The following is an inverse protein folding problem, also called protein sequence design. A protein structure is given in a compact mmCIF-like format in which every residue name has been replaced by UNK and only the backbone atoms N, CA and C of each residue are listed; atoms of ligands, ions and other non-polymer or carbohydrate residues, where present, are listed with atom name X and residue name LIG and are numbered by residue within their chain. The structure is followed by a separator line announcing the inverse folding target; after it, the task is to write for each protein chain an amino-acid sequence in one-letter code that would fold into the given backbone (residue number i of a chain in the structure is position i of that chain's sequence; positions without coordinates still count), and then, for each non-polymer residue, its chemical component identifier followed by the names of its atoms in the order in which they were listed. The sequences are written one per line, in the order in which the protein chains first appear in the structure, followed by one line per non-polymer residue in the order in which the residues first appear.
data_IF_235888788170
#
_entry.id   IF_235888788170
#
_cell.length_a   1.000
_cell.length_b   1.000
_cell.length_c   1.000
_cell.angle_alpha   90.00
_cell.angle_beta   90.00
_cell.angle_gamma   90.00
#
_symmetry.space_group_name_H-M   'P 1'
#
loop_
_entity.id
_entity.type
_entity.pdbx_description
1 polymer ?
#
# COMPACT_ATOMS: atom_id res chain seq x y z
N UNK A 1 -27.02 -50.62 15.29
CA UNK A 1 -25.86 -50.62 14.67
C UNK A 1 -26.53 -49.07 13.51
N UNK A 2 -27.10 -49.38 12.49
CA UNK A 2 -27.19 -48.46 11.02
C UNK A 2 -27.69 -46.68 11.86
N UNK A 3 -28.27 -46.79 12.60
CA UNK A 3 -28.67 -45.01 13.35
C UNK A 3 -27.63 -44.37 14.04
N UNK A 4 -26.75 -45.10 14.91
CA UNK A 4 -25.17 -45.13 15.26
C UNK A 4 -24.21 -44.36 14.13
N UNK A 5 -24.22 -45.09 12.99
CA UNK A 5 -23.13 -45.07 11.78
C UNK A 5 -23.74 -43.65 10.88
N UNK A 6 -25.28 -43.33 11.20
CA UNK A 6 -25.73 -42.42 10.88
C UNK A 6 -25.31 -40.73 11.07
N UNK A 7 -25.13 -41.01 12.48
CA UNK A 7 -24.85 -40.03 13.39
C UNK A 7 -23.30 -39.45 13.22
N UNK A 8 -22.64 -40.57 13.43
CA UNK A 8 -21.16 -40.57 13.25
C UNK A 8 -20.88 -39.96 11.90
N UNK A 9 -21.23 -40.09 10.64
CA UNK A 9 -20.99 -39.80 9.28
C UNK A 9 -21.64 -38.01 9.17
N UNK A 10 -22.85 -37.76 9.66
CA UNK A 10 -23.55 -36.55 10.11
C UNK A 10 -22.21 -35.64 10.99
N UNK A 11 -21.39 -35.98 11.91
CA UNK A 11 -20.59 -35.21 12.46
C UNK A 11 -19.27 -34.94 11.88
N UNK A 12 -19.09 -36.03 11.23
CA UNK A 12 -17.42 -36.41 10.42
C UNK A 12 -17.93 -34.87 9.37
N UNK A 13 -19.19 -34.85 8.32
CA UNK A 13 -19.66 -34.17 7.69
C UNK A 13 -19.65 -32.36 8.34
N UNK A 14 -20.17 -32.52 9.47
CA UNK A 14 -20.13 -31.04 9.85
C UNK A 14 -18.95 -30.70 10.38
N UNK A 15 -17.68 -31.42 10.77
CA UNK A 15 -16.33 -30.98 10.93
C UNK A 15 -15.41 -30.71 10.10
N UNK A 16 -15.96 -31.57 8.50
CA UNK A 16 -15.11 -30.94 7.26
C UNK A 16 -15.39 -29.77 6.52
N UNK A 17 -16.82 -29.20 6.92
CA UNK A 17 -17.16 -27.65 6.39
C UNK A 17 -16.74 -26.82 7.63
N UNK A 18 -15.76 -26.53 8.56
CA UNK A 18 -15.20 -25.72 9.34
C UNK A 18 -13.93 -25.36 8.87
N UNK A 19 -13.21 -25.70 7.62
CA UNK A 19 -12.30 -25.38 7.26
C UNK A 19 -12.42 -24.11 6.63
N UNK A 20 -11.84 -23.04 7.40
CA UNK A 20 -11.64 -21.94 7.50
C UNK A 20 -10.48 -21.60 6.16
N UNK A 21 -10.65 -21.64 5.53
CA UNK A 21 -10.06 -21.06 4.16
C UNK A 21 -9.24 -19.60 4.18
N UNK A 22 -8.12 -19.44 5.11
CA UNK A 22 -6.88 -18.15 4.70
C UNK A 22 -7.31 -18.22 3.26
N UNK A 23 -7.79 -16.75 2.73
CA UNK A 23 -7.88 -16.46 1.71
C UNK A 23 -7.05 -15.18 1.43
N UNK A 24 -5.55 -16.07 1.11
CA UNK A 24 -4.68 -15.00 0.86
C UNK A 24 -4.62 -14.87 -0.67
N UNK A 25 -4.99 -13.20 -1.01
CA UNK A 25 -4.50 -13.40 -2.58
C UNK A 25 -3.45 -12.61 -3.31
N UNK A 26 -2.57 -13.42 -4.12
CA UNK A 26 -1.45 -12.65 -4.54
C UNK A 26 -1.71 -12.79 -5.82
N UNK A 27 -1.02 -11.33 -6.47
CA UNK A 27 -1.41 -11.29 -7.83
C UNK A 27 0.18 -10.33 -8.02
N UNK A 28 0.62 -10.81 -9.01
CA UNK A 28 1.88 -9.68 -10.17
C UNK A 28 1.16 -9.15 -11.33
N UNK A 29 1.38 -7.50 -11.15
CA UNK A 29 0.73 -7.24 -12.85
C UNK A 29 1.82 -6.13 -13.18
N UNK A 30 2.89 -6.43 -13.95
CA UNK A 30 4.24 -5.49 -14.19
C UNK A 30 4.70 -5.95 -13.16
N UNK A 31 5.35 -4.58 -12.99
CA UNK A 31 6.29 -4.61 -11.70
C UNK A 31 5.41 -4.38 -10.21
N UNK A 32 4.01 -4.67 -9.98
CA UNK A 32 3.35 -4.24 -9.34
C UNK A 32 3.37 -5.82 -8.40
N UNK A 33 3.11 -5.94 -7.26
CA UNK A 33 2.92 -7.04 -6.32
C UNK A 33 1.28 -6.62 -5.62
N UNK A 34 0.73 -7.46 -5.57
CA UNK A 34 -0.46 -7.21 -4.99
C UNK A 34 -0.64 -8.49 -3.49
N UNK A 35 -0.92 -8.15 -2.48
CA UNK A 35 -1.69 -8.79 -1.35
C UNK A 35 -2.72 -8.65 -0.85
N UNK A 36 -3.76 -9.73 -1.12
CA UNK A 36 -4.93 -8.94 -0.05
C UNK A 36 -5.04 -10.32 1.17
N UNK A 37 -5.66 -9.48 1.78
CA UNK A 37 -5.68 -10.73 3.11
C UNK A 37 -6.91 -10.45 4.02
N UNK A 38 -8.09 -11.36 4.12
CA UNK A 38 -9.08 -11.22 5.55
C UNK A 38 -8.36 -12.56 6.51
N UNK A 39 -8.63 -11.25 7.56
CA UNK A 39 -8.14 -11.85 8.83
C UNK A 39 -9.66 -12.70 9.57
N UNK A 40 -9.38 -14.22 9.62
CA UNK A 40 -10.93 -14.54 9.66
C UNK A 40 -11.70 -14.55 11.12
N UNK A 41 -10.49 -14.05 11.95
CA UNK A 41 -11.22 -13.64 13.35
C UNK A 41 -11.66 -12.61 13.34
N UNK A 42 -11.10 -11.45 12.69
CA UNK A 42 -11.50 -10.00 12.88
C UNK A 42 -12.49 -9.41 11.81
N UNK A 43 -12.43 -10.36 10.81
CA UNK A 43 -12.67 -9.97 9.23
C UNK A 43 -12.26 -8.74 8.54
N UNK A 44 -10.68 -8.30 9.03
CA UNK A 44 -9.96 -7.46 9.02
C UNK A 44 -9.51 -7.41 7.74
N UNK A 45 -9.95 -6.95 6.84
CA UNK A 45 -9.38 -6.46 5.23
C UNK A 45 -8.17 -5.71 5.51
N UNK A 46 -6.72 -6.66 4.94
CA UNK A 46 -5.39 -5.69 4.06
C UNK A 46 -5.05 -6.10 3.40
N UNK A 47 -4.74 -4.89 2.97
CA UNK A 47 -4.10 -4.55 1.28
C UNK A 47 -2.85 -3.88 1.38
N UNK A 48 -2.15 -4.73 0.63
CA UNK A 48 -0.52 -4.16 -0.27
C UNK A 48 -1.26 -4.06 -1.72
N UNK A 49 -0.64 -3.11 -2.20
CA UNK A 49 -0.31 -3.00 -3.42
C UNK A 49 0.97 -2.25 -3.76
N UNK A 50 2.03 -3.16 -4.26
CA UNK A 50 4.00 -2.42 -4.15
C UNK A 50 4.49 -2.44 -5.40
N UNK A 51 5.38 -1.76 -6.05
CA UNK A 51 6.04 -1.71 -6.57
C UNK A 51 7.54 -1.72 -5.65
N UNK A 52 7.62 -2.84 -5.65
CA UNK A 52 8.78 -3.35 -5.31
C UNK A 52 10.79 -2.95 -6.00
N UNK A 53 10.81 -1.81 -6.08
CA UNK A 53 12.27 -1.76 -6.75
C UNK A 53 13.62 -2.29 -6.03
N UNK A 54 13.58 -2.18 -4.61
CA UNK A 54 14.40 -2.40 -3.88
C UNK A 54 13.85 -1.81 -2.04
N UNK A 55 14.70 -2.18 -1.37
CA UNK A 55 14.48 -2.14 0.57
C UNK A 55 14.51 -0.77 0.47
N UNK A 56 14.45 0.25 -0.44
CA UNK A 56 15.02 1.83 -0.05
C UNK A 56 14.05 2.64 -0.87
N UNK A 57 13.84 1.87 -1.92
CA UNK A 57 13.41 2.36 -3.38
C UNK A 57 11.50 2.13 -3.62
N UNK A 58 11.07 1.15 -2.52
CA UNK A 58 9.57 0.75 -2.77
C UNK A 58 8.50 1.58 -2.48
N UNK A 59 6.98 1.91 -3.14
CA UNK A 59 6.19 2.58 -3.28
C UNK A 59 4.84 1.36 -2.66
N UNK A 60 4.32 2.20 -1.79
CA UNK A 60 3.44 1.05 -1.23
C UNK A 60 2.33 1.70 -1.17
N UNK A 61 1.05 1.47 -1.70
CA UNK A 61 -0.43 1.62 -1.07
C UNK A 61 -0.44 0.69 -0.29
N UNK A 62 -0.83 0.89 0.51
CA UNK A 62 -1.36 0.02 2.18
C UNK A 62 -2.71 -0.03 2.78
N UNK A 63 -3.71 -0.85 2.73
CA UNK A 63 -4.86 -0.77 3.59
C UNK A 63 -4.58 -1.62 4.53
N UNK A 64 -4.56 -0.97 6.06
CA UNK A 64 -4.46 -2.02 7.74
C UNK A 64 -5.56 -1.15 8.11
N UNK A 65 -6.09 -1.99 9.36
CA UNK A 65 -7.35 -1.49 10.54
C UNK A 65 -7.64 -0.09 9.92
N UNK A 66 -8.62 -0.24 8.97
CA UNK A 66 -9.77 0.55 8.18
C UNK A 66 -8.67 2.03 7.27
N UNK A 67 -6.89 2.31 7.51
CA UNK A 67 -7.06 3.18 6.98
C UNK A 67 -5.73 3.00 5.73
N UNK A 68 -5.42 3.90 4.89
CA UNK A 68 -5.43 3.93 3.50
C UNK A 68 -3.87 4.66 3.76
N UNK A 69 -2.77 3.88 3.34
CA UNK A 69 -2.09 4.69 3.37
C UNK A 69 -0.78 4.90 2.06
N UNK A 70 -0.37 5.86 1.60
CA UNK A 70 0.71 5.58 0.66
C UNK A 70 2.12 6.25 1.09
N UNK A 71 2.98 4.88 0.65
CA UNK A 71 3.79 4.86 1.65
C UNK A 71 5.46 4.78 0.27
N UNK A 72 6.16 5.83 0.72
CA UNK A 72 7.66 5.63 -0.50
C UNK A 72 8.75 5.20 1.19
N UNK A 73 9.35 3.82 0.83
CA UNK A 73 10.39 3.25 1.37
C UNK A 73 12.13 4.28 0.72
N UNK A 74 12.69 4.58 1.85
CA UNK A 74 13.69 5.43 1.81
C UNK A 74 14.90 5.21 1.80
N UNK A 75 16.15 5.70 1.25
CA UNK A 75 17.59 5.65 2.26
C UNK A 75 16.75 6.13 3.69
N UNK A 76 17.87 6.35 4.47
CA UNK A 76 17.75 7.16 5.63
C UNK A 76 18.02 8.32 5.64
N UNK A 77 16.82 9.45 5.61
CA UNK A 77 16.63 10.88 5.97
C UNK A 77 16.96 11.55 6.91
N UNK A 78 17.67 11.02 7.77
CA UNK A 78 17.79 11.55 9.46
C UNK A 78 16.28 11.03 10.07
N UNK A 79 16.49 10.85 11.42
CA UNK A 79 14.98 10.63 12.04
C UNK A 79 14.49 12.32 12.45
N UNK A 80 13.40 11.73 12.63
CA UNK A 80 12.25 13.19 13.31
C UNK A 80 13.08 13.04 14.71
N UNK A 81 12.93 14.40 14.53
CA UNK A 81 14.13 14.90 15.83
C UNK A 81 13.17 14.77 17.51
N UNK A 82 13.38 14.65 18.47
CA UNK A 82 12.76 14.53 19.68
C UNK A 82 11.73 16.04 20.18
N UNK A 83 12.34 16.85 19.04
CA UNK A 83 11.83 18.21 19.28
C UNK A 83 10.48 18.18 18.78
N UNK A 84 9.32 19.17 19.37
CA UNK A 84 8.35 18.89 19.78
C UNK A 84 7.86 20.06 18.04
N UNK A 85 8.95 20.55 17.74
CA UNK A 85 8.70 21.51 16.39
C UNK A 85 8.74 20.54 15.14
N UNK A 86 7.09 20.69 14.70
CA UNK A 86 6.35 20.49 13.52
C UNK A 86 7.43 20.03 12.44
N UNK A 87 7.78 20.77 12.27
CA UNK A 87 9.12 20.62 10.97
C UNK A 87 9.82 19.37 10.75
N UNK A 88 10.18 18.82 11.65
CA UNK A 88 11.12 17.62 11.58
C UNK A 88 10.86 16.55 11.37
N UNK A 89 8.84 16.23 11.42
CA UNK A 89 8.13 14.92 11.32
C UNK A 89 8.17 14.96 10.06
N UNK A 90 8.25 16.28 8.63
CA UNK A 90 8.65 16.03 7.15
C UNK A 90 9.16 16.11 6.53
N UNK A 91 9.54 15.66 5.32
CA UNK A 91 10.66 15.75 4.66
C UNK A 91 10.39 16.40 3.36
N UNK A 92 11.06 17.39 2.66
CA UNK A 92 10.75 17.86 1.14
C UNK A 92 10.71 16.58 0.21
N UNK A 93 10.32 16.76 -1.05
CA UNK A 93 10.77 15.77 -2.10
C UNK A 93 9.58 16.55 -3.02
N UNK A 94 10.60 16.46 -4.44
CA UNK A 94 9.64 16.31 -5.54
C UNK A 94 9.00 14.99 -5.99
N UNK A 95 8.13 15.58 -6.80
CA UNK A 95 7.40 14.32 -7.73
C UNK A 95 7.01 15.01 -9.48
N UNK A 96 6.94 14.13 -10.46
CA UNK A 96 6.23 14.40 -11.51
C UNK A 96 5.46 13.31 -11.67
N UNK A 97 4.41 13.32 -12.64
CA UNK A 97 4.04 12.26 -13.39
C UNK A 97 4.24 12.53 -14.67
N UNK A 98 5.09 11.23 -15.59
CA UNK A 98 5.20 11.62 -17.01
C UNK A 98 6.22 12.78 -17.09
N UNK A 99 5.81 13.27 -17.88
CA UNK A 99 6.65 14.81 -18.71
C UNK A 99 5.90 15.96 -18.01
N UNK A 100 4.89 15.75 -16.95
CA UNK A 100 4.29 16.66 -16.07
C UNK A 100 5.77 17.87 -15.86
N UNK A 101 4.99 19.38 -15.27
CA UNK A 101 5.62 19.79 -14.50
C UNK A 101 5.89 19.08 -12.61
N UNK A 102 6.95 19.61 -12.32
CA UNK A 102 7.68 19.41 -11.01
C UNK A 102 6.72 19.48 -9.84
N UNK A 103 6.27 18.96 -8.94
CA UNK A 103 5.72 19.38 -7.70
C UNK A 103 5.97 19.12 -7.02
N UNK A 104 6.31 20.52 -5.67
CA UNK A 104 7.37 20.60 -4.63
C UNK A 104 6.57 19.84 -3.75
N UNK A 105 6.60 18.91 -2.93
CA UNK A 105 5.61 18.63 -2.10
C UNK A 105 6.44 18.07 -0.38
N UNK A 106 5.68 17.84 0.78
CA UNK A 106 6.45 17.18 2.18
C UNK A 106 5.46 16.41 2.47
N UNK A 107 5.93 14.78 2.53
CA UNK A 107 5.58 13.53 2.94
C UNK A 107 6.58 13.60 4.49
N UNK A 108 5.32 13.25 5.22
CA UNK A 108 5.60 12.58 6.86
C UNK A 108 6.50 11.82 6.83
N UNK A 109 7.94 11.40 7.67
CA UNK A 109 9.07 10.83 7.90
C UNK A 109 8.30 9.37 9.00
N UNK A 110 8.80 8.65 8.70
CA UNK A 110 9.02 7.95 9.65
C UNK A 110 10.24 7.61 10.61
N UNK A 111 9.74 7.37 11.88
CA UNK A 111 10.25 7.38 13.49
C UNK A 111 11.70 6.69 13.04
N UNK A 112 11.77 5.78 12.55
CA UNK A 112 13.07 5.04 12.09
C UNK A 112 14.59 5.59 10.74
N UNK A 113 13.52 7.00 10.19
CA UNK A 113 14.04 7.72 9.37
C UNK A 113 14.10 7.32 7.66
N UNK A 114 13.44 5.89 7.46
CA UNK A 114 13.60 5.33 6.15
C UNK A 114 12.11 5.17 5.07
N UNK A 115 11.38 5.89 5.86
CA UNK A 115 10.61 5.58 4.20
C UNK A 115 9.09 7.52 4.90
N UNK A 116 9.08 7.51 3.67
CA UNK A 116 7.51 8.67 3.90
C UNK A 116 6.36 8.31 3.40
N UNK A 117 5.49 8.95 4.22
CA UNK A 117 3.88 9.03 4.51
C UNK A 117 3.50 9.70 3.59
N UNK A 118 2.54 10.23 2.70
CA UNK A 118 1.65 10.83 2.25
C UNK A 118 0.51 11.07 3.19
N UNK A 119 0.62 12.18 3.75
CA UNK A 119 -0.21 13.11 4.78
C UNK A 119 -1.38 14.03 4.70
N UNK A 120 -1.86 13.56 3.60
CA UNK A 120 -2.72 14.33 3.29
C UNK A 120 -4.12 13.83 3.27
N UNK A 121 -5.43 14.24 3.20
CA UNK A 121 -6.72 13.88 3.48
C UNK A 121 -6.60 12.93 2.50
N UNK A 122 -8.23 11.92 3.12
CA UNK A 122 -8.04 10.75 1.97
C UNK A 122 -8.61 11.29 0.42
N UNK A 123 -9.10 12.35 0.38
CA UNK A 123 -9.85 12.79 -0.89
C UNK A 123 -8.45 13.41 -2.00
N UNK A 124 -7.38 13.66 -1.03
CA UNK A 124 -6.05 14.37 -1.72
C UNK A 124 -5.25 12.79 -1.92
N UNK A 125 -5.29 11.91 -1.29
CA UNK A 125 -4.93 10.79 -1.46
C UNK A 125 -5.54 10.25 -2.79
N UNK A 126 -6.71 10.33 -2.65
CA UNK A 126 -7.84 9.44 -3.86
C UNK A 126 -7.53 10.11 -4.95
N UNK A 127 -7.38 11.56 -5.19
CA UNK A 127 -6.67 12.11 -6.11
C UNK A 127 -5.85 11.92 -6.75
N UNK A 128 -4.58 11.54 -5.55
CA UNK A 128 -3.51 11.32 -5.97
C UNK A 128 -2.97 10.00 -6.92
N UNK A 129 -3.90 8.74 -6.27
CA UNK A 129 -4.76 7.32 -6.87
C UNK A 129 -5.00 7.59 -8.38
N UNK A 130 -5.54 8.52 -8.67
CA UNK A 130 -6.23 8.54 -9.86
C UNK A 130 -5.25 9.05 -10.98
N UNK A 131 -4.78 10.25 -10.29
CA UNK A 131 -3.53 10.13 -11.49
C UNK A 131 -2.39 9.09 -11.40
N UNK A 132 -1.99 8.56 -10.56
CA UNK A 132 -1.30 6.99 -10.99
C UNK A 132 -1.84 6.18 -11.87
N UNK A 133 -3.46 5.98 -11.47
CA UNK A 133 -4.30 5.20 -12.62
C UNK A 133 -3.90 5.56 -13.69
N UNK A 134 -3.76 7.09 -14.61
CA UNK A 134 -3.91 7.62 -15.31
C UNK A 134 -2.89 7.86 -16.33
N UNK A 135 -1.45 7.74 -15.60
CA UNK A 135 -0.04 7.97 -15.83
C UNK A 135 0.67 6.26 -15.97
N UNK A 136 2.00 6.84 -16.82
CA UNK A 136 2.54 5.19 -17.17
C UNK A 136 4.07 5.50 -16.09
N UNK A 137 4.43 6.80 -15.67
CA UNK A 137 5.70 7.10 -14.78
C UNK A 137 5.01 7.87 -13.73
N UNK A 138 6.00 7.14 -12.65
CA UNK A 138 5.74 8.12 -11.75
C UNK A 138 7.32 8.11 -11.16
N UNK A 139 8.02 9.79 -11.12
CA UNK A 139 9.29 9.82 -10.55
C UNK A 139 9.12 10.91 -9.18
N UNK A 140 10.11 10.55 -8.16
CA UNK A 140 10.55 10.95 -7.36
C UNK A 140 11.83 11.66 -6.96
N UNK A 141 11.58 12.76 -6.60
CA UNK A 141 13.25 13.18 -6.21
C UNK A 141 13.23 13.24 -4.47
N UNK A 142 14.04 12.65 -3.57
CA UNK A 142 14.34 13.46 -2.57
C UNK A 142 15.64 13.21 -2.08
N UNK A 143 15.97 13.96 -0.74
CA UNK A 143 17.54 13.89 -0.56
C UNK A 143 17.89 13.04 0.79
N UNK A 144 18.39 11.91 0.88
CA UNK A 144 18.67 11.07 2.14
C UNK A 144 20.13 12.30 2.95
N UNK A 145 19.60 11.63 4.29
CA UNK A 145 20.73 12.56 5.15
C UNK A 145 22.28 12.43 5.10
N UNK A 146 22.73 13.69 4.41
CA UNK A 146 24.20 13.57 4.53
C UNK A 146 24.54 13.36 2.89
N UNK A 147 23.50 13.38 1.66
CA UNK A 147 23.77 12.81 0.99
C UNK A 147 22.91 13.28 -0.51
N UNK A 148 23.49 13.77 -1.71
CA UNK A 148 22.58 14.33 -2.63
C UNK A 148 21.49 13.95 -3.32
N UNK A 149 20.70 14.18 -3.73
CA UNK A 149 19.83 14.16 -4.34
C UNK A 149 19.49 12.91 -5.06
N UNK A 150 18.67 12.11 -4.36
CA UNK A 150 17.90 10.70 -4.86
C UNK A 150 17.37 10.70 -5.81
N UNK A 151 17.03 9.99 -7.28
CA UNK A 151 15.81 9.61 -8.06
C UNK A 151 15.32 8.80 -8.22
N UNK A 152 13.71 8.07 -8.10
CA UNK A 152 13.45 6.90 -8.35
C UNK A 152 12.55 7.26 -9.40
N UNK A 153 11.97 5.95 -10.37
CA UNK A 153 11.06 6.42 -11.15
C UNK A 153 10.23 5.01 -11.07
N UNK A 154 9.42 5.04 -10.87
CA UNK A 154 8.26 4.32 -10.78
C UNK A 154 7.61 3.81 -12.23
N UNK A 155 7.62 2.66 -12.55
CA UNK A 155 6.46 2.12 -14.21
C UNK A 155 5.02 1.99 -13.47
N UNK A 156 4.18 2.72 -13.86
CA UNK A 156 3.18 2.67 -13.40
C UNK A 156 1.86 1.76 -14.10
N UNK A 157 2.59 1.39 -15.36
CA UNK A 157 1.95 -0.13 -15.99
C UNK A 157 1.57 -0.96 -15.24
N UNK A 158 0.42 -1.47 -15.00
CA UNK A 158 0.12 -2.47 -14.22
C UNK A 158 -1.20 -2.38 -12.69
N UNK A 159 -0.21 -0.34 -12.71
CA UNK A 159 -1.23 0.11 -11.26
C UNK A 159 -2.86 -0.24 -11.18
N UNK A 160 -3.11 -0.05 -12.26
CA UNK A 160 -4.76 0.25 -12.63
C UNK A 160 -5.08 -0.81 -12.45
N UNK A 161 -4.48 -1.60 -12.83
CA UNK A 161 -5.19 -3.80 -13.18
C UNK A 161 -4.73 -3.74 -11.65
N UNK A 162 -3.51 -3.78 -10.72
CA UNK A 162 -3.71 -3.96 -9.44
C UNK A 162 -4.81 -3.20 -8.51
N UNK A 163 -5.08 -2.39 -8.60
CA UNK A 163 -6.09 -1.37 -8.17
C UNK A 163 -7.45 -1.67 -7.93
N UNK A 164 -7.74 -1.84 -9.53
CA UNK A 164 -9.58 -1.74 -9.96
C UNK A 164 -10.07 -2.94 -9.21
N UNK A 165 -9.41 -4.19 -8.82
CA UNK A 165 -10.19 -5.03 -7.91
C UNK A 165 -10.65 -4.48 -6.42
N UNK A 166 -9.98 -3.83 -6.28
CA UNK A 166 -10.55 -3.35 -4.46
C UNK A 166 -10.68 -2.21 -4.30
N UNK A 167 -11.04 -1.54 -5.02
CA UNK A 167 -11.60 0.37 -5.10
C UNK A 167 -12.34 -0.11 -4.55
N UNK A 168 -13.82 -0.80 -4.60
CA UNK A 168 -14.96 -0.24 -3.13
C UNK A 168 -14.33 -0.86 -2.25
N UNK A 169 -13.32 -1.55 -1.48
CA UNK A 169 -12.70 -1.79 -0.38
C UNK A 169 -12.36 -0.74 0.16
N UNK A 170 -11.69 0.03 -0.74
CA UNK A 170 -10.87 1.70 -0.33
C UNK A 170 -11.43 2.34 -0.26
N UNK A 171 -13.48 2.21 -0.70
CA UNK A 171 -13.84 3.20 -0.55
C UNK A 171 -13.90 4.22 -1.57
N UNK A 172 -13.23 3.73 -2.96
CA UNK A 172 -12.93 4.65 -4.18
C UNK A 172 -13.92 4.17 -5.23
N UNK A 173 -15.42 3.41 -5.14
CA UNK A 173 -15.65 3.35 -6.47
C UNK A 173 -15.85 3.77 -7.44
N UNK A 174 -16.04 5.00 -7.82
CA UNK A 174 -16.34 6.05 -8.54
C UNK A 174 -14.65 6.29 -9.42
N UNK A 175 -13.57 5.55 -8.90
CA UNK A 175 -12.40 5.50 -9.84
C UNK A 175 -12.85 4.79 -10.92
N UNK A 176 -13.45 3.58 -11.16
CA UNK A 176 -13.78 2.40 -11.88
C UNK A 176 -14.00 3.02 -13.25
#
# INVERSE_FOLDING_TARGET
MKKNLLVFIFMVAVVLMISITVSAETAQNGEWLVEAKEDPLTDEFTLFISNPKDYNNGLILRRKEGTTELILSTDYLGSAGVNPDYSDYFKDLIYRFDKEDLVETKWSISSNGSALFFKEDKDTLKSFIAKMMAHNELVFGYWPYEKSRKTVVYNLSGFTVSITPYLDDLGWEDLK
#
